data_IF_580495818512
#
_entry.id   IF_580495818512
#
_cell.length_a   1.000
_cell.length_b   1.000
_cell.length_c   1.000
_cell.angle_alpha   90.00
_cell.angle_beta   90.00
_cell.angle_gamma   90.00
#
_symmetry.space_group_name_H-M   'P 1'
#
loop_
_entity.id
_entity.type
_entity.pdbx_description
1 polymer ?
#
# COMPACT_ATOMS: atom_id res chain seq x y z
N UNK A 1 31.44 37.34 -16.48
CA UNK A 1 30.32 37.33 -15.92
C UNK A 1 29.89 35.32 -15.84
N UNK A 2 30.46 34.86 -14.54
CA UNK A 2 30.72 33.12 -14.22
C UNK A 2 29.00 33.27 -14.31
N UNK A 3 28.32 32.13 -14.94
CA UNK A 3 26.89 31.74 -14.74
C UNK A 3 26.79 30.22 -13.28
N UNK A 4 26.46 30.61 -12.30
CA UNK A 4 26.41 29.69 -11.34
C UNK A 4 25.60 28.78 -11.70
N UNK A 5 25.58 27.70 -12.56
CA UNK A 5 24.81 26.43 -12.74
C UNK A 5 23.93 26.19 -11.15
N UNK A 6 22.69 26.54 -10.92
CA UNK A 6 22.26 25.90 -9.60
C UNK A 6 22.33 24.68 -9.51
N UNK A 7 22.38 24.05 -8.57
CA UNK A 7 23.03 22.36 -8.07
C UNK A 7 21.13 22.09 -8.62
N UNK A 8 20.66 21.05 -9.44
CA UNK A 8 19.33 20.61 -9.57
C UNK A 8 19.16 20.55 -8.03
N UNK A 9 17.38 20.57 -7.34
CA UNK A 9 17.32 20.06 -6.09
C UNK A 9 17.59 18.79 -6.46
N UNK A 10 18.33 18.00 -5.29
CA UNK A 10 17.97 16.81 -5.36
C UNK A 10 16.92 16.08 -4.59
N UNK A 11 16.52 15.30 -5.56
CA UNK A 11 15.10 14.63 -5.13
C UNK A 11 15.16 13.72 -4.05
N UNK A 12 14.55 13.80 -2.89
CA UNK A 12 14.65 13.03 -1.75
C UNK A 12 14.11 11.17 -2.08
N UNK A 13 14.55 10.57 -1.40
CA UNK A 13 13.79 8.79 -1.71
C UNK A 13 12.08 8.98 -1.48
N UNK A 14 12.04 9.75 -0.52
CA UNK A 14 10.23 9.98 -0.34
C UNK A 14 9.75 11.01 -1.77
N UNK A 15 10.40 11.46 -2.18
CA UNK A 15 10.11 12.19 -3.62
C UNK A 15 9.94 11.31 -4.40
N UNK A 16 11.32 10.12 -4.41
CA UNK A 16 11.30 9.56 -5.53
C UNK A 16 9.85 8.44 -5.57
N UNK A 17 9.30 7.80 -4.32
CA UNK A 17 8.73 7.01 -4.37
C UNK A 17 6.85 7.91 -4.80
N UNK A 18 6.84 9.24 -4.55
CA UNK A 18 5.79 10.28 -5.03
C UNK A 18 5.63 9.83 -6.55
N UNK A 19 7.02 9.88 -7.31
CA UNK A 19 7.73 9.95 -8.67
C UNK A 19 6.67 8.15 -9.17
N UNK A 20 6.94 7.59 -8.20
CA UNK A 20 6.77 6.02 -8.18
C UNK A 20 5.07 6.04 -8.12
N UNK A 21 4.52 6.12 -7.19
CA UNK A 21 2.74 6.00 -6.62
C UNK A 21 2.28 6.44 -7.89
N UNK A 22 2.74 7.76 -8.70
CA UNK A 22 2.31 8.31 -9.59
C UNK A 22 2.28 7.05 -11.20
N UNK A 23 3.51 6.90 -11.45
CA UNK A 23 4.04 5.80 -12.18
C UNK A 23 2.94 4.64 -12.39
N UNK A 24 2.40 3.95 -10.92
CA UNK A 24 2.20 2.88 -11.54
C UNK A 24 0.84 3.49 -11.53
N UNK A 25 -0.11 4.77 -10.66
CA UNK A 25 -1.12 4.46 -10.92
C UNK A 25 -1.01 4.56 -12.67
N UNK A 26 -0.91 5.30 -13.60
CA UNK A 26 -0.50 5.99 -14.55
C UNK A 26 -0.42 4.27 -15.81
N UNK A 27 0.27 3.83 -15.67
CA UNK A 27 0.80 2.60 -16.33
C UNK A 27 1.23 1.36 -15.33
N UNK A 28 0.42 0.70 -14.71
CA UNK A 28 0.32 0.16 -13.67
C UNK A 28 1.77 -0.52 -13.33
N UNK A 29 1.73 -1.91 -12.24
CA UNK A 29 3.21 -2.17 -11.48
C UNK A 29 4.21 -2.66 -12.31
N UNK A 30 3.69 -3.03 -13.16
CA UNK A 30 4.26 -3.83 -14.41
C UNK A 30 5.48 -2.33 -15.00
N UNK A 31 4.71 -1.24 -15.28
CA UNK A 31 5.59 -0.54 -15.74
C UNK A 31 6.77 0.15 -14.93
N UNK A 32 6.61 0.08 -13.19
CA UNK A 32 7.64 0.54 -12.34
C UNK A 32 9.46 -0.29 -12.89
N UNK A 33 9.77 0.58 -13.48
CA UNK A 33 11.25 0.13 -13.02
C UNK A 33 12.36 1.13 -12.75
N UNK A 34 13.58 0.63 -11.95
CA UNK A 34 14.65 1.58 -11.95
C UNK A 34 14.62 2.60 -12.99
N UNK A 35 14.86 2.50 -14.84
CA UNK A 35 14.66 3.01 -15.74
C UNK A 35 13.58 4.17 -15.87
N UNK A 36 12.55 4.03 -15.79
CA UNK A 36 11.47 4.34 -15.74
C UNK A 36 10.96 5.32 -14.98
N UNK A 37 11.11 5.27 -13.55
CA UNK A 37 11.33 6.23 -12.52
C UNK A 37 12.49 7.02 -12.56
N UNK A 38 13.37 6.95 -13.30
CA UNK A 38 14.99 7.90 -13.61
C UNK A 38 14.08 8.54 -14.21
N UNK A 39 13.51 8.18 -15.77
CA UNK A 39 12.99 8.98 -17.04
C UNK A 39 11.96 10.06 -16.16
N UNK A 40 11.01 9.31 -15.16
CA UNK A 40 10.17 10.32 -14.76
C UNK A 40 10.44 11.51 -13.67
N UNK A 41 11.08 10.78 -12.79
CA UNK A 41 11.93 12.22 -12.03
C UNK A 41 13.15 12.95 -12.39
N UNK A 42 13.16 12.90 -14.11
CA UNK A 42 14.70 13.68 -14.76
C UNK A 42 15.72 13.41 -14.15
N UNK A 43 16.07 12.41 -13.52
CA UNK A 43 17.77 11.81 -13.38
C UNK A 43 18.29 10.41 -13.57
N UNK A 44 19.47 10.30 -13.57
CA UNK A 44 20.28 9.39 -13.61
C UNK A 44 19.84 7.58 -13.24
N UNK A 45 19.63 6.71 -13.98
CA UNK A 45 19.45 5.89 -13.09
C UNK A 45 20.62 4.97 -12.38
N UNK A 46 21.96 5.50 -11.97
CA UNK A 46 22.70 5.68 -10.77
C UNK A 46 22.02 6.32 -9.42
N UNK A 47 20.88 7.68 -9.89
CA UNK A 47 20.85 8.07 -9.14
C UNK A 47 19.42 7.46 -8.46
N UNK A 48 18.52 7.38 -8.97
CA UNK A 48 17.69 5.95 -8.66
C UNK A 48 18.11 5.08 -7.57
N UNK A 49 19.06 3.95 -8.23
CA UNK A 49 19.90 2.91 -7.50
C UNK A 49 20.83 3.68 -6.39
N UNK A 50 21.05 4.39 -5.84
CA UNK A 50 21.43 5.47 -4.63
C UNK A 50 20.58 5.58 -3.70
N UNK A 51 18.90 5.25 -4.18
CA UNK A 51 18.00 4.81 -2.97
C UNK A 51 17.33 3.54 -2.55
N UNK A 52 17.61 3.12 -4.20
CA UNK A 52 16.98 1.75 -4.25
C UNK A 52 17.72 1.23 -5.08
N UNK A 53 18.10 -0.29 -4.17
CA UNK A 53 19.61 -1.29 -5.04
C UNK A 53 18.36 -1.97 -6.04
N UNK A 54 17.27 -2.16 -6.03
CA UNK A 54 16.84 -2.87 -7.36
C UNK A 54 15.50 -2.78 -7.23
N UNK A 55 14.73 -3.49 -8.37
CA UNK A 55 12.85 -3.34 -8.65
C UNK A 55 12.67 -3.64 -6.93
N UNK A 56 12.96 -4.33 -6.66
CA UNK A 56 12.38 -5.07 -5.98
C UNK A 56 12.31 -4.38 -4.48
N UNK A 57 13.72 -3.74 -4.30
CA UNK A 57 13.26 -2.97 -3.00
C UNK A 57 12.37 -1.34 -2.97
N UNK A 58 13.25 -1.07 -4.62
CA UNK A 58 11.63 0.05 -4.78
C UNK A 58 10.31 -0.31 -4.03
N UNK A 59 10.01 -1.59 -5.00
CA UNK A 59 8.23 -2.02 -4.94
C UNK A 59 7.94 -2.33 -3.08
N UNK A 60 9.25 -2.86 -2.78
CA UNK A 60 9.23 -3.08 -0.82
C UNK A 60 8.60 -1.75 -0.71
N UNK A 61 9.46 -0.91 -0.55
CA UNK A 61 9.62 0.63 0.03
C UNK A 61 8.09 1.19 -0.40
N UNK A 62 7.99 0.96 -1.43
CA UNK A 62 6.56 1.68 -1.98
C UNK A 62 4.93 1.11 -0.95
N UNK A 63 4.89 -0.16 -0.97
CA UNK A 63 4.30 -1.61 -0.57
C UNK A 63 4.24 -0.60 1.15
N UNK A 64 5.90 -0.75 1.89
CA UNK A 64 5.53 -0.64 2.97
C UNK A 64 5.31 0.99 3.42
N UNK A 65 5.44 1.77 2.63
CA UNK A 65 4.76 3.60 2.82
C UNK A 65 3.42 3.20 3.00
N UNK A 66 2.72 2.39 1.84
CA UNK A 66 1.30 1.89 1.97
C UNK A 66 0.96 1.70 3.23
N UNK A 67 1.67 1.14 3.48
CA UNK A 67 0.81 -0.26 5.05
C UNK A 67 1.25 0.95 6.04
N UNK A 68 2.49 1.65 6.23
CA UNK A 68 2.63 2.70 7.20
C UNK A 68 1.70 3.75 7.29
N UNK A 69 0.98 4.60 6.10
CA UNK A 69 0.06 5.44 5.79
C UNK A 69 -1.42 4.71 6.44
N UNK A 70 -1.61 3.40 6.38
CA UNK A 70 -2.82 2.53 6.55
C UNK A 70 -2.50 2.28 7.82
N UNK A 71 -1.84 2.14 8.91
CA UNK A 71 -1.45 1.42 10.40
C UNK A 71 -1.23 2.72 10.94
N UNK A 72 -0.70 4.18 10.12
CA UNK A 72 -1.56 5.27 11.18
C UNK A 72 -2.77 5.77 11.09
N UNK A 73 -3.77 5.41 10.02
CA UNK A 73 -5.40 5.85 10.09
C UNK A 73 -5.92 4.49 11.09
N UNK A 74 -5.12 2.93 11.34
CA UNK A 74 -5.83 2.51 12.42
C UNK A 74 -5.42 2.51 13.56
N UNK A 75 -4.25 3.59 14.01
CA UNK A 75 -3.65 4.10 15.27
C UNK A 75 -3.96 5.18 15.79
N UNK A 76 -4.74 6.35 14.80
CA UNK A 76 -5.39 7.81 15.10
C UNK A 76 -6.96 7.95 16.14
N UNK A 77 -6.83 6.40 16.07
CA UNK A 77 -7.99 6.37 17.02
C UNK A 77 -8.08 5.31 17.98
N UNK A 78 -8.21 5.76 19.20
CA UNK A 78 -8.19 4.34 20.73
C UNK A 78 -9.12 3.43 20.42
N UNK A 79 -8.81 2.54 20.44
CA UNK A 79 -9.92 1.28 20.17
C UNK A 79 -9.98 0.92 21.58
N UNK A 80 -10.64 0.52 22.25
CA UNK A 80 -11.32 0.03 23.91
C UNK A 80 -12.22 -1.94 23.31
N UNK A 81 -11.39 -2.76 22.17
CA UNK A 81 -11.68 -4.02 21.95
C UNK A 81 -11.88 -4.02 20.63
N UNK A 82 -12.46 -5.39 20.33
CA UNK A 82 -12.18 -5.55 18.69
C UNK A 82 -13.52 -4.93 17.91
N UNK A 83 -14.28 -5.01 18.48
CA UNK A 83 -15.44 -3.70 17.58
C UNK A 83 -15.31 -2.28 17.47
N UNK A 84 -14.68 -1.81 18.00
CA UNK A 84 -13.89 -0.52 17.93
C UNK A 84 -13.11 -0.69 16.87
N UNK A 85 -11.92 -1.77 17.15
CA UNK A 85 -10.81 -1.69 16.19
C UNK A 85 -11.36 -2.26 14.68
N UNK A 86 -12.21 -3.49 14.69
CA UNK A 86 -12.81 -3.57 12.83
C UNK A 86 -13.70 -2.33 12.94
N UNK A 87 -14.51 -1.34 13.64
CA UNK A 87 -14.89 0.29 12.31
C UNK A 87 -13.46 0.70 12.09
N UNK A 88 -12.78 0.85 12.77
CA UNK A 88 -11.57 1.82 12.55
C UNK A 88 -10.91 1.16 11.02
N UNK A 89 -10.83 -0.02 11.32
CA UNK A 89 -10.18 -1.14 10.27
C UNK A 89 -10.72 -1.37 8.94
N UNK A 90 -12.42 -1.18 8.48
CA UNK A 90 -13.23 -0.29 7.62
C UNK A 90 -13.23 0.83 7.59
N UNK A 91 -13.45 1.81 8.27
CA UNK A 91 -13.27 2.87 7.29
C UNK A 91 -11.68 3.22 7.22
N UNK A 92 -10.07 3.09 7.62
CA UNK A 92 -9.09 3.13 6.79
C UNK A 92 -8.92 2.16 6.17
N UNK A 93 -9.97 1.36 5.50
CA UNK A 93 -10.16 0.28 4.26
C UNK A 93 -10.80 1.03 3.16
N UNK A 94 -11.87 1.47 3.85
CA UNK A 94 -13.04 2.88 2.75
C UNK A 94 -11.69 3.58 2.05
N UNK A 95 -11.32 4.16 3.02
CA UNK A 95 -10.08 5.64 2.70
C UNK A 95 -9.29 4.61 1.83
N UNK A 96 -8.32 3.88 2.28
CA UNK A 96 -7.73 3.35 1.30
C UNK A 96 -8.02 3.04 -0.01
N UNK A 97 -8.90 2.28 -0.49
CA UNK A 97 -9.55 1.95 -1.42
C UNK A 97 -10.09 2.94 -2.70
N UNK A 98 -10.48 4.24 -1.73
CA UNK A 98 -10.63 5.70 -2.79
C UNK A 98 -9.23 6.13 -3.27
N UNK A 99 -7.92 5.41 -2.81
CA UNK A 99 -6.90 5.90 -3.27
C UNK A 99 -6.00 5.09 -4.22
N UNK A 100 -6.97 3.58 -3.83
CA UNK A 100 -6.09 2.88 -5.19
C UNK A 100 -7.05 2.36 -5.91
N UNK A 101 -6.45 2.09 -7.01
CA UNK A 101 -6.93 1.89 -8.85
C UNK A 101 -6.80 0.47 -8.88
N UNK A 102 -7.14 -0.58 -9.76
CA UNK A 102 -7.04 -1.80 -9.97
C UNK A 102 -5.35 -2.21 -10.67
N UNK A 103 -5.17 -1.08 -10.99
CA UNK A 103 -3.58 -0.57 -11.37
C UNK A 103 -2.30 -1.00 -10.31
N UNK A 104 -2.88 -0.12 -9.12
CA UNK A 104 -1.68 -0.10 -7.92
C UNK A 104 -2.14 -1.52 -7.05
N UNK A 105 -3.76 -1.92 -7.13
CA UNK A 105 -3.90 -3.30 -6.36
C UNK A 105 -3.10 -4.52 -7.74
N UNK A 106 -2.76 -4.53 -8.83
CA UNK A 106 -2.18 -5.21 -9.47
C UNK A 106 -0.57 -5.52 -8.78
N UNK A 107 -0.17 -4.48 -8.78
CA UNK A 107 1.18 -4.27 -7.63
C UNK A 107 1.00 -5.01 -6.66
N UNK A 108 0.43 -4.83 -5.94
CA UNK A 108 0.41 -5.82 -4.71
C UNK A 108 0.02 -7.08 -5.00
N UNK A 109 -0.73 -7.64 -5.94
CA UNK A 109 -0.60 -8.85 -5.97
C UNK A 109 0.59 -9.35 -6.27
N UNK A 110 1.41 -8.64 -7.10
CA UNK A 110 2.32 -9.41 -7.90
C UNK A 110 3.79 -8.86 -6.80
N UNK A 111 3.24 -8.70 -5.68
CA UNK A 111 4.38 -7.97 -4.19
C UNK A 111 4.08 -9.93 -3.72
N UNK A 112 2.87 -10.06 -3.30
CA UNK A 112 2.85 -11.20 -3.05
C UNK A 112 3.38 -12.77 -3.28
N UNK A 113 3.64 -12.40 -4.90
CA UNK A 113 4.33 -13.77 -5.62
C UNK A 113 5.67 -13.86 -4.97
N UNK A 114 6.61 -12.71 -3.78
CA UNK A 114 7.65 -13.17 -3.21
C UNK A 114 7.74 -13.58 -1.96
N UNK A 115 8.34 -14.86 -1.73
CA UNK A 115 7.87 -15.49 -0.21
C UNK A 115 8.35 -14.94 0.29
N UNK A 116 9.75 -13.76 0.19
CA UNK A 116 9.77 -12.56 1.64
C UNK A 116 9.08 -12.17 2.35
N UNK A 117 8.52 -11.33 0.97
CA UNK A 117 7.13 -10.09 1.00
C UNK A 117 5.78 -10.88 1.69
N UNK A 118 5.68 -11.89 1.12
CA UNK A 118 4.49 -13.10 1.90
C UNK A 118 4.40 -13.13 3.20
N UNK A 119 5.96 -13.39 3.74
CA UNK A 119 6.14 -13.34 5.51
C UNK A 119 5.89 -12.53 5.81
N UNK A 120 6.38 -10.94 5.90
CA UNK A 120 6.14 -9.48 5.88
C UNK A 120 4.78 -9.57 6.13
N UNK A 121 3.79 -9.75 4.91
CA UNK A 121 2.72 -9.90 4.53
C UNK A 121 1.77 -10.05 6.02
N UNK A 122 1.95 -11.52 6.15
CA UNK A 122 1.76 -12.55 7.20
C UNK A 122 1.78 -11.71 8.72
N UNK A 123 3.24 -11.50 8.80
CA UNK A 123 3.60 -11.02 10.15
C UNK A 123 2.22 -9.51 10.64
N UNK A 124 2.58 -9.17 9.67
CA UNK A 124 1.18 -8.00 9.41
C UNK A 124 0.11 -7.86 9.96
N UNK A 125 -0.65 -9.41 9.25
CA UNK A 125 -2.40 -9.87 9.49
C UNK A 125 -1.81 -10.57 10.59
N UNK A 126 -1.41 -11.09 11.66
CA UNK A 126 -1.11 -11.67 12.48
C UNK A 126 -1.31 -10.41 13.69
N UNK A 127 -0.30 -9.45 13.34
CA UNK A 127 -0.83 -8.37 14.82
C UNK A 127 -2.27 -7.75 14.46
N UNK A 128 -2.69 -8.05 13.12
CA UNK A 128 -4.40 -7.68 13.05
C UNK A 128 -5.28 -8.69 13.90
N UNK A 129 -5.00 -9.80 13.34
CA UNK A 129 -5.55 -10.99 14.12
C UNK A 129 -5.84 -11.10 16.00
N UNK A 130 -4.21 -10.63 16.15
CA UNK A 130 -4.48 -10.68 18.02
C UNK A 130 -4.90 -9.30 18.04
N UNK A 131 -5.29 -8.06 17.19
CA UNK A 131 -6.29 -7.47 18.04
C UNK A 131 -8.26 -7.42 17.84
N UNK A 132 -7.70 -8.53 17.18
CA UNK A 132 -9.35 -9.49 16.76
C UNK A 132 -9.42 -10.73 18.10
N UNK A 133 -8.77 -10.91 18.69
CA UNK A 133 -8.84 -12.40 19.81
C UNK A 133 -9.48 -12.02 20.90
N UNK A 134 -9.75 -13.89 20.67
CA UNK A 134 -10.86 -13.60 22.06
C UNK A 134 -11.95 -14.46 21.65
N UNK A 135 -12.88 -15.04 22.66
CA UNK A 135 -14.13 -15.91 22.82
C UNK A 135 -14.98 -15.34 22.67
N UNK A 136 -15.31 -13.98 23.06
CA UNK A 136 -16.63 -13.25 23.04
C UNK A 136 -16.77 -13.17 21.84
N UNK A 137 -18.55 -12.98 21.66
CA UNK A 137 -19.54 -12.76 20.41
C UNK A 137 -18.87 -11.47 19.56
N UNK A 138 -18.65 -10.65 20.23
CA UNK A 138 -17.75 -9.48 19.99
C UNK A 138 -16.78 -9.64 19.18
N UNK A 139 -15.78 -10.55 19.58
CA UNK A 139 -14.57 -11.04 18.98
C UNK A 139 -14.80 -11.39 17.93
N UNK A 140 -15.78 -12.49 17.81
CA UNK A 140 -15.95 -13.27 16.56
C UNK A 140 -16.94 -12.63 15.39
N UNK A 141 -18.04 -11.68 15.93
CA UNK A 141 -18.30 -10.60 14.77
C UNK A 141 -17.30 -9.73 14.26
N UNK A 142 -16.53 -9.18 14.94
CA UNK A 142 -15.31 -8.78 14.60
C UNK A 142 -14.69 -9.09 13.42
N UNK A 143 -13.97 -10.47 13.61
CA UNK A 143 -13.59 -11.45 12.86
C UNK A 143 -13.96 -12.02 11.52
N UNK A 144 -14.90 -11.96 11.93
CA UNK A 144 -16.20 -12.48 10.60
C UNK A 144 -16.45 -10.69 9.14
N UNK A 145 -16.53 -9.48 10.04
CA UNK A 145 -16.34 -8.70 9.35
C UNK A 145 -14.87 -8.20 8.63
N UNK A 146 -13.62 -8.21 9.62
CA UNK A 146 -12.30 -8.52 9.22
C UNK A 146 -12.36 -9.29 7.66
N UNK A 147 -12.69 -10.73 7.74
CA UNK A 147 -13.20 -11.92 6.73
C UNK A 147 -13.60 -10.93 5.18
N UNK A 148 -14.79 -10.78 5.77
CA UNK A 148 -15.62 -9.78 4.96
C UNK A 148 -15.13 -8.91 4.03
N UNK A 149 -14.45 -8.09 4.65
CA UNK A 149 -14.04 -6.60 4.31
C UNK A 149 -12.47 -7.14 3.09
N UNK A 150 -11.75 -8.09 3.67
CA UNK A 150 -10.88 -8.72 3.25
C UNK A 150 -11.07 -9.68 2.11
N UNK A 151 -12.71 -10.26 1.49
CA UNK A 151 -12.93 -10.81 0.64
C UNK A 151 -13.82 -9.81 -0.54
N UNK A 152 -14.69 -8.94 0.32
CA UNK A 152 -14.88 -7.53 -0.90
C UNK A 152 -13.20 -6.69 -1.34
N UNK A 153 -12.30 -6.64 -0.86
CA UNK A 153 -11.18 -6.39 -1.44
C UNK A 153 -10.36 -7.40 -2.69
N UNK A 154 -10.48 -8.36 -2.19
CA UNK A 154 -10.03 -9.74 -3.00
C UNK A 154 -11.07 -9.22 -4.37
N UNK A 155 -12.38 -9.09 -4.14
CA UNK A 155 -13.29 -9.03 -5.36
C UNK A 155 -12.95 -7.83 -6.32
N UNK A 156 -12.82 -6.91 -5.40
CA UNK A 156 -12.67 -5.36 -6.10
C UNK A 156 -11.24 -5.60 -7.17
N UNK A 157 -10.04 -5.69 -6.01
CA UNK A 157 -9.08 -5.93 -7.05
C UNK A 157 -8.68 -7.05 -7.99
N UNK A 158 -9.68 -7.66 -8.17
CA UNK A 158 -9.61 -9.05 -9.33
C UNK A 158 -10.88 -8.02 -10.57
N UNK A 159 -11.56 -7.32 -10.71
CA UNK A 159 -12.38 -6.65 -10.87
C UNK A 159 -13.18 -7.59 -11.20
N UNK A 160 -14.05 -8.21 -10.30
CA UNK A 160 -15.57 -9.04 -10.01
C UNK A 160 -15.81 -7.86 -9.34
N UNK A 161 -16.26 -6.98 -9.03
CA UNK A 161 -16.75 -5.61 -8.38
C UNK A 161 -16.16 -4.48 -9.07
N UNK A 162 -16.29 -4.70 -10.43
CA UNK A 162 -16.46 -3.45 -10.85
C UNK A 162 -16.98 -1.86 -10.62
N UNK A 163 -18.01 -1.97 -10.17
CA UNK A 163 -18.45 -1.09 -9.68
C UNK A 163 -18.77 -0.63 -8.27
N UNK A 164 -18.54 -1.12 -7.55
CA UNK A 164 -18.27 -1.00 -6.34
C UNK A 164 -19.59 -1.46 -5.27
N UNK A 165 -20.62 -2.05 -6.24
CA UNK A 165 -22.05 -1.98 -5.44
C UNK A 165 -21.80 -2.73 -4.53
N UNK A 166 -20.82 -3.34 -4.08
CA UNK A 166 -21.24 -5.26 -3.31
C UNK A 166 -20.50 -4.54 -1.90
N UNK A 167 -19.55 -2.98 -2.26
CA UNK A 167 -19.05 -2.40 -0.91
C UNK A 167 -20.02 -0.86 -0.37
N UNK A 168 -21.35 -0.84 -1.27
CA UNK A 168 -21.78 0.69 -1.18
C UNK A 168 -22.59 0.29 0.27
N UNK A 169 -22.68 0.04 0.84
CA UNK A 169 -23.27 -0.67 2.37
C UNK A 169 -23.01 0.47 3.33
#
# INVERSE_FOLDING_TARGET
MRKTVGRKPTITRDGLLDVAEELVREQGGSALTIGALAKAAGISKGGVQYSFASRDDLVRSLVARWTTRFDAMLNDVATDGPVDFIRSYIAATRTSQQAMDAKTAGLMVSYLENPEHLRETRDWYRGIFDRLAGASPDAQAARVAFLAVEGLFLLRINGIDENGVWTSF
#
